data_IF_321253890293
#
_entry.id   IF_321253890293
#
_cell.length_a   1.000
_cell.length_b   1.000
_cell.length_c   1.000
_cell.angle_alpha   90.00
_cell.angle_beta   90.00
_cell.angle_gamma   90.00
#
_symmetry.space_group_name_H-M   'P 1'
#
loop_
_entity.id
_entity.type
_entity.pdbx_description
1 polymer ?
#
# COMPACT_ATOMS: atom_id res chain seq x y z
N UNK A 1 6.38 17.50 -0.24
CA UNK A 1 5.25 17.79 0.16
C UNK A 1 4.91 16.86 1.40
N UNK A 2 5.29 15.67 1.41
CA UNK A 2 5.24 14.95 2.89
C UNK A 2 5.84 15.48 3.64
N UNK A 3 7.64 15.72 3.35
CA UNK A 3 8.30 16.48 4.34
C UNK A 3 7.97 17.93 5.37
N UNK A 4 6.87 18.47 4.43
CA UNK A 4 5.61 19.51 5.22
C UNK A 4 5.12 19.22 6.39
N UNK A 5 4.83 17.85 6.79
CA UNK A 5 3.58 17.24 7.58
C UNK A 5 4.32 16.85 8.96
N UNK A 6 5.70 17.28 9.43
CA UNK A 6 6.48 16.69 10.40
C UNK A 6 6.22 15.45 10.60
N UNK A 7 6.01 14.34 10.02
CA UNK A 7 6.12 13.33 9.94
C UNK A 7 7.36 12.62 9.79
N UNK A 8 7.99 11.63 10.22
CA UNK A 8 8.76 10.77 9.83
C UNK A 8 8.82 9.67 8.61
N UNK A 9 9.47 10.13 7.84
CA UNK A 9 9.11 9.71 6.32
C UNK A 9 10.07 7.65 6.30
N UNK A 10 9.82 6.91 6.10
CA UNK A 10 10.37 5.61 6.38
C UNK A 10 10.52 5.23 4.74
N UNK A 11 11.49 4.55 4.29
CA UNK A 11 11.85 4.42 2.69
C UNK A 11 11.44 2.49 2.82
N UNK A 12 10.27 2.83 1.99
CA UNK A 12 9.89 0.97 2.17
C UNK A 12 11.14 0.30 0.85
N UNK A 13 11.68 -0.68 1.37
CA UNK A 13 12.46 -1.72 0.89
C UNK A 13 11.49 -2.22 -0.22
N UNK A 14 12.33 -1.51 -1.48
CA UNK A 14 11.73 -1.99 -2.86
C UNK A 14 10.45 -1.38 -3.07
N UNK A 15 10.40 0.29 -2.42
CA UNK A 15 9.26 1.32 -2.61
C UNK A 15 8.72 1.34 -3.86
N UNK A 16 9.50 1.17 -5.23
CA UNK A 16 9.32 1.25 -6.70
C UNK A 16 9.12 0.46 -7.41
N UNK A 17 8.54 -1.15 -6.87
CA UNK A 17 7.88 -1.84 -7.32
C UNK A 17 6.22 -1.70 -7.49
N UNK A 18 5.60 -1.66 -7.78
CA UNK A 18 4.31 -1.55 -8.79
C UNK A 18 3.27 -2.29 -7.06
N UNK A 19 1.96 -1.70 -6.85
CA UNK A 19 1.50 -2.09 -5.74
C UNK A 19 0.27 -2.86 -6.42
N UNK A 20 0.51 -3.81 -7.99
CA UNK A 20 -0.04 -4.94 -8.66
C UNK A 20 -1.81 -3.79 -9.09
N UNK A 21 -1.99 -3.41 -8.78
CA UNK A 21 -3.66 -2.41 -8.96
C UNK A 21 -4.33 -2.26 -10.34
N UNK A 22 -3.10 -2.42 -11.63
CA UNK A 22 -3.13 -1.91 -12.58
C UNK A 22 -4.57 -2.23 -13.52
N UNK A 23 -5.91 -2.00 -13.44
CA UNK A 23 -6.76 -2.38 -14.15
C UNK A 23 -7.20 -3.64 -14.98
N UNK A 24 -7.23 -3.65 -16.41
CA UNK A 24 -7.31 -4.90 -17.14
C UNK A 24 -6.07 -5.88 -16.74
N UNK A 25 -4.91 -5.20 -16.89
CA UNK A 25 -3.29 -5.73 -16.52
C UNK A 25 -3.83 -6.57 -15.12
N UNK A 26 -4.23 -5.86 -13.76
CA UNK A 26 -4.84 -7.10 -12.73
C UNK A 26 -5.78 -7.79 -13.08
N UNK A 27 -6.70 -7.82 -14.07
CA UNK A 27 -7.19 -8.66 -14.10
C UNK A 27 -6.93 -9.94 -15.36
N UNK A 28 -6.02 -9.52 -16.29
CA UNK A 28 -5.75 -10.49 -16.93
C UNK A 28 -4.51 -11.33 -16.68
N UNK A 29 -3.57 -10.67 -15.40
CA UNK A 29 -2.22 -10.85 -15.31
C UNK A 29 -2.52 -11.28 -13.32
N UNK A 30 -4.02 -11.54 -12.89
CA UNK A 30 -4.04 -11.57 -11.56
C UNK A 30 -3.05 -12.56 -10.64
N UNK A 31 -2.63 -13.19 -11.01
CA UNK A 31 -1.17 -14.33 -10.51
C UNK A 31 -0.24 -13.43 -9.53
N UNK A 32 -0.09 -12.32 -11.05
CA UNK A 32 1.21 -11.32 -10.97
C UNK A 32 0.74 -10.56 -10.19
N UNK A 33 -0.61 -10.12 -10.05
CA UNK A 33 -1.20 -9.02 -9.27
C UNK A 33 -0.92 -9.53 -7.68
N UNK A 34 -1.48 -10.33 -7.76
CA UNK A 34 -1.24 -10.67 -6.26
C UNK A 34 -0.26 -10.81 -5.93
N UNK A 35 1.12 -11.80 -6.61
CA UNK A 35 2.64 -11.99 -6.28
C UNK A 35 2.94 -10.30 -5.85
N UNK A 36 3.03 -9.18 -6.61
CA UNK A 36 3.28 -7.95 -6.44
C UNK A 36 2.64 -7.38 -5.07
N UNK A 37 1.17 -7.57 -4.96
CA UNK A 37 0.57 -6.89 -3.29
C UNK A 37 1.55 -7.67 -2.41
N UNK A 38 1.62 -8.94 -2.44
CA UNK A 38 2.09 -9.69 -1.48
C UNK A 38 3.23 -9.44 -1.14
N UNK A 39 4.07 -9.19 -2.05
CA UNK A 39 5.56 -8.57 -1.88
C UNK A 39 5.65 -7.12 -1.31
N UNK A 40 4.62 -5.94 -2.05
CA UNK A 40 4.54 -4.65 -1.64
C UNK A 40 4.10 -4.28 0.23
N UNK A 41 3.27 -5.74 0.51
CA UNK A 41 2.46 -5.24 1.73
C UNK A 41 3.59 -5.99 2.57
N UNK A 42 4.29 -7.30 2.12
CA UNK A 42 5.34 -7.99 3.23
C UNK A 42 6.71 -6.66 3.50
N UNK A 43 7.24 -5.33 2.99
CA UNK A 43 7.71 -4.89 2.57
C UNK A 43 7.53 -3.45 3.46
N UNK A 44 6.05 -3.12 3.21
CA UNK A 44 5.27 -2.18 4.20
C UNK A 44 5.55 -2.15 5.56
N UNK A 45 4.64 -3.72 5.96
CA UNK A 45 4.84 -4.16 7.24
C UNK A 45 6.01 -4.34 7.72
N UNK A 46 6.83 -4.65 7.51
CA UNK A 46 8.73 -4.87 8.16
C UNK A 46 9.01 -3.61 8.84
N UNK A 47 8.30 -2.19 8.29
CA UNK A 47 8.55 -1.10 8.97
C UNK A 47 7.65 -0.85 10.04
N UNK A 48 6.80 -1.47 10.06
CA UNK A 48 5.68 -0.95 11.03
C UNK A 48 4.95 0.65 10.98
N UNK A 49 5.02 0.93 9.95
CA UNK A 49 4.17 2.14 9.79
C UNK A 49 3.00 2.63 10.77
N UNK A 50 2.76 3.56 10.82
CA UNK A 50 1.36 3.95 11.23
C UNK A 50 0.48 4.13 10.58
N UNK A 51 0.95 5.04 9.26
CA UNK A 51 0.38 5.40 7.96
C UNK A 51 0.47 5.17 6.97
N UNK A 52 0.02 4.79 5.90
CA UNK A 52 0.45 4.61 4.41
C UNK A 52 0.23 5.85 3.39
N UNK A 53 0.98 6.99 2.83
CA UNK A 53 0.35 7.16 2.10
C UNK A 53 0.78 7.09 0.35
N UNK A 54 -0.02 7.55 -0.33
CA UNK A 54 -0.43 7.26 -2.08
C UNK A 54 -0.95 8.28 -2.40
N UNK A 55 -0.36 8.68 -2.90
CA UNK A 55 -1.22 9.85 -4.96
C UNK A 55 -2.38 9.08 -5.86
N UNK A 56 -1.87 7.21 -5.46
CA UNK A 56 -2.68 6.41 -6.23
C UNK A 56 -4.13 5.35 -5.83
N UNK A 57 -5.22 5.93 -6.13
CA UNK A 57 -6.86 5.52 -5.50
C UNK A 57 -6.69 4.16 -6.17
N UNK A 58 -6.43 3.27 -6.89
CA UNK A 58 -5.68 2.06 -7.57
C UNK A 58 -4.67 1.66 -6.08
N UNK A 59 -3.53 2.19 -5.97
CA UNK A 59 -2.83 1.42 -4.99
C UNK A 59 -3.28 1.69 -3.67
N UNK A 60 -3.94 2.56 -3.13
CA UNK A 60 -4.87 2.31 -2.11
C UNK A 60 -5.99 1.46 -1.65
N UNK A 61 -6.76 1.51 -3.03
CA UNK A 61 -7.66 0.11 -2.67
C UNK A 61 -7.12 -1.65 -2.44
N UNK A 62 -5.72 -1.64 -3.49
CA UNK A 62 -5.03 -3.26 -3.57
C UNK A 62 -4.10 -3.03 -2.71
N UNK A 63 -3.37 -2.24 -1.96
CA UNK A 63 -2.79 -2.48 -0.40
C UNK A 63 -4.02 -2.53 0.55
N UNK A 64 -4.89 -2.17 0.47
CA UNK A 64 -5.87 -2.23 1.74
C UNK A 64 -6.75 -3.62 1.34
N UNK A 65 -6.82 -4.25 0.84
CA UNK A 65 -6.90 -5.67 0.15
C UNK A 65 -6.00 -6.89 0.59
N UNK A 66 -4.33 -6.31 0.83
CA UNK A 66 -3.27 -6.77 1.49
C UNK A 66 -3.02 -6.74 2.61
N UNK A 67 -3.40 -5.92 3.29
CA UNK A 67 -2.69 -4.96 4.56
C UNK A 67 -3.67 -5.52 5.77
N UNK A 68 -3.47 -5.71 6.49
CA UNK A 68 -4.28 -5.55 7.90
C UNK A 68 -4.55 -4.69 8.75
N UNK A 69 -3.79 -3.51 8.03
CA UNK A 69 -4.30 -2.48 8.47
C UNK A 69 -5.84 -1.46 8.59
N UNK A 70 -6.82 -2.56 9.30
CA UNK A 70 -7.96 -2.00 9.26
C UNK A 70 -7.63 -0.28 9.92
N UNK A 71 -8.18 0.56 9.06
CA UNK A 71 -8.65 1.66 9.35
C UNK A 71 -9.01 1.55 11.18
N UNK A 72 -7.80 2.86 11.57
CA UNK A 72 -8.17 3.27 12.56
C UNK A 72 -9.13 4.49 12.78
N UNK A 73 -10.03 4.36 12.50
CA UNK A 73 -10.83 5.02 12.08
C UNK A 73 -11.60 4.39 13.98
N UNK A 74 -11.87 5.18 14.69
CA UNK A 74 -12.62 4.73 16.01
C UNK A 74 -14.49 4.99 15.49
N UNK A 75 -15.13 4.08 15.53
CA UNK A 75 -16.79 3.69 14.76
C UNK A 75 -17.56 4.39 15.36
N UNK A 76 -17.00 6.08 15.92
CA UNK A 76 -17.84 6.89 15.90
C UNK A 76 -18.68 8.27 14.93
N UNK A 77 -18.10 7.48 13.65
CA UNK A 77 -18.90 8.33 13.02
C UNK A 77 -19.64 7.68 11.51
#
# INVERSE_FOLDING_TARGET
MLEKTKNEILEIPEGHICCGSAGTYNILQSKIAKQLLKNKVKNIESLKPQVISTGNIGCITQIRYGTKFLYFIPSNY
#
